data_IF_585185962404
#
_entry.id   IF_585185962404
#
_cell.length_a   1.000
_cell.length_b   1.000
_cell.length_c   1.000
_cell.angle_alpha   90.00
_cell.angle_beta   90.00
_cell.angle_gamma   90.00
#
_symmetry.space_group_name_H-M   'P 1'
#
loop_
_entity.id
_entity.type
_entity.pdbx_description
1 polymer ?
#
# COMPACT_ATOMS: atom_id res chain seq x y z
N UNK A 1 3.91 8.47 16.38
CA UNK A 1 3.04 6.97 15.33
C UNK A 1 2.47 7.73 15.06
N UNK A 2 2.34 7.59 13.57
CA UNK A 2 1.52 8.61 12.32
C UNK A 2 1.19 6.96 12.25
N UNK A 3 -0.20 7.67 11.56
CA UNK A 3 -0.92 6.03 10.97
C UNK A 3 -2.16 6.63 9.58
N UNK A 4 -1.37 6.31 8.90
CA UNK A 4 -1.73 6.19 7.31
C UNK A 4 -2.71 5.29 6.33
N UNK A 5 -3.60 5.40 6.02
CA UNK A 5 -4.83 4.51 5.09
C UNK A 5 -4.83 5.02 3.61
N UNK A 6 -4.20 3.86 3.08
CA UNK A 6 -4.10 4.60 1.84
C UNK A 6 -5.49 3.87 0.74
N UNK A 7 -6.66 4.77 0.69
CA UNK A 7 -8.22 3.90 -0.21
C UNK A 7 -8.44 3.83 -1.42
N UNK A 8 -8.42 3.09 -1.62
CA UNK A 8 -9.32 3.05 -3.80
C UNK A 8 -10.21 2.21 -3.68
N UNK A 9 -11.13 1.87 -5.09
CA UNK A 9 -11.83 1.29 -4.91
C UNK A 9 -11.96 -0.26 -4.66
N UNK A 10 -10.95 -1.25 -5.27
CA UNK A 10 -10.54 -2.44 -5.07
C UNK A 10 -9.17 -2.91 -4.40
N UNK A 11 -8.61 -2.17 -3.75
CA UNK A 11 -7.55 -2.26 -3.32
C UNK A 11 -6.03 -3.13 -4.14
N UNK A 12 -6.17 -3.51 -5.61
CA UNK A 12 -5.33 -4.28 -6.16
C UNK A 12 -4.91 -3.39 -6.99
N UNK A 13 -4.40 -2.05 -7.49
CA UNK A 13 -3.64 -1.34 -8.34
C UNK A 13 -2.83 0.06 -7.45
N UNK A 14 -3.94 1.03 -7.09
CA UNK A 14 -3.65 2.24 -6.68
C UNK A 14 -3.05 2.44 -5.36
N UNK A 15 -4.32 1.90 -4.23
CA UNK A 15 -3.72 2.07 -2.85
C UNK A 15 -2.73 1.14 -2.44
N UNK A 16 -2.61 0.25 -3.13
CA UNK A 16 -1.25 -0.75 -2.83
C UNK A 16 -0.06 -0.37 -3.22
N UNK A 17 -0.03 0.06 -4.09
CA UNK A 17 1.13 1.46 -4.72
C UNK A 17 1.63 2.48 -4.07
N UNK A 18 0.21 3.20 -3.09
CA UNK A 18 0.73 4.59 -2.31
C UNK A 18 1.80 3.54 -0.74
N UNK A 19 1.04 2.19 -0.55
CA UNK A 19 1.41 1.83 0.40
C UNK A 19 3.04 1.34 0.43
N UNK A 20 3.23 1.10 -0.60
CA UNK A 20 4.64 0.09 -1.19
C UNK A 20 5.69 1.33 -0.83
N UNK A 21 5.17 2.38 -2.05
CA UNK A 21 5.57 3.61 -1.96
C UNK A 21 5.68 4.59 -0.97
N UNK A 22 4.92 4.56 -0.10
CA UNK A 22 5.54 5.48 1.26
C UNK A 22 6.36 4.56 2.19
N UNK A 23 6.24 3.09 2.34
CA UNK A 23 6.99 2.27 2.68
C UNK A 23 8.54 2.25 2.64
N UNK A 24 8.95 2.34 1.77
CA UNK A 24 10.04 2.02 0.55
C UNK A 24 10.71 3.71 1.47
N UNK A 25 10.08 4.97 0.69
CA UNK A 25 10.38 5.95 1.73
C UNK A 25 10.94 6.25 2.54
N UNK A 26 9.92 5.96 3.92
CA UNK A 26 10.31 5.71 5.37
C UNK A 26 11.59 5.26 6.17
N UNK A 27 11.60 3.84 4.64
CA UNK A 27 13.11 3.15 5.20
C UNK A 27 13.70 3.70 4.76
N UNK A 28 13.92 4.52 3.06
CA UNK A 28 14.84 5.01 3.21
C UNK A 28 15.51 6.05 3.33
N UNK A 29 14.51 6.81 4.81
CA UNK A 29 15.01 7.73 5.44
C UNK A 29 14.99 7.43 6.86
N UNK A 30 14.85 6.31 7.21
CA UNK A 30 15.67 5.74 8.69
C UNK A 30 14.48 6.08 9.65
N UNK A 31 12.96 6.52 9.28
CA UNK A 31 11.82 6.95 10.15
C UNK A 31 10.86 6.60 9.57
N UNK A 32 11.15 5.35 9.85
CA UNK A 32 9.53 4.10 9.62
C UNK A 32 9.30 3.33 11.25
N UNK A 33 9.87 3.54 12.40
CA UNK A 33 8.96 3.09 13.25
C UNK A 33 8.44 4.87 13.86
N UNK A 34 8.12 5.45 13.02
CA UNK A 34 7.57 6.83 13.57
C UNK A 34 5.84 6.85 12.77
N UNK A 35 6.18 5.54 11.82
CA UNK A 35 4.27 5.39 11.22
C UNK A 35 4.43 4.24 10.95
N UNK A 36 2.35 3.99 10.81
CA UNK A 36 2.06 2.82 10.42
C UNK A 36 0.89 3.06 9.41
N UNK A 37 1.63 2.31 8.35
CA UNK A 37 1.17 2.20 6.65
C UNK A 37 0.06 1.17 6.44
N UNK A 38 -0.96 1.19 6.18
CA UNK A 38 -1.87 0.42 5.32
C UNK A 38 -2.45 0.66 4.10
N UNK A 39 -3.12 0.15 3.51
CA UNK A 39 -4.37 0.11 2.50
C UNK A 39 -5.59 -0.12 2.35
N UNK A 40 -6.68 -0.25 2.02
CA UNK A 40 -7.47 -0.59 1.76
C UNK A 40 -8.36 -0.47 0.38
N UNK A 41 -9.82 -1.27 0.02
CA UNK A 41 -10.82 -1.38 -0.54
C UNK A 41 -12.25 -0.22 -0.19
N UNK A 42 -12.87 0.31 -1.01
CA UNK A 42 -14.12 0.81 -0.79
C UNK A 42 -15.07 -0.22 -1.30
N UNK A 43 -14.67 -0.86 -2.51
CA UNK A 43 -15.70 -2.34 -2.78
C UNK A 43 -15.12 -3.86 -1.89
N UNK A 44 -16.19 -4.52 -1.74
CA UNK A 44 -15.79 -5.94 -1.82
C UNK A 44 -15.28 -7.00 -2.96
N UNK A 45 -15.73 -6.06 -4.23
CA UNK A 45 -15.68 -6.66 -5.85
C UNK A 45 -14.59 -8.08 -5.63
N UNK A 46 -12.59 -7.08 -5.18
CA UNK A 46 -11.45 -7.81 -4.92
C UNK A 46 -11.12 -8.47 -4.19
N UNK A 47 -11.71 -8.98 -2.82
CA UNK A 47 -11.67 -9.70 -1.78
C UNK A 47 -11.07 -11.44 -2.28
N UNK A 48 -9.90 -11.64 -2.10
CA UNK A 48 -9.16 -12.78 -2.40
C UNK A 48 -8.31 -12.28 -3.82
N UNK A 49 -8.73 -11.83 -4.61
CA UNK A 49 -8.05 -11.25 -5.75
C UNK A 49 -6.05 -10.70 -5.18
N UNK A 50 -5.52 -11.20 -5.73
CA UNK A 50 -3.98 -10.40 -5.50
C UNK A 50 -3.71 -9.12 -6.00
N UNK A 51 -3.02 -8.79 -5.73
CA UNK A 51 -2.43 -7.41 -6.17
C UNK A 51 -2.22 -7.42 -7.94
N UNK A 52 -2.45 -6.23 -8.71
CA UNK A 52 -2.11 -6.66 -9.87
C UNK A 52 -0.98 -6.72 -10.41
N UNK A 53 -0.47 -7.68 -11.39
CA UNK A 53 0.86 -8.14 -11.95
C UNK A 53 1.64 -6.90 -11.88
N UNK A 54 1.49 -5.88 -12.44
CA UNK A 54 2.04 -4.43 -12.91
C UNK A 54 2.68 -4.42 -11.22
N UNK A 55 1.90 -4.33 -10.35
CA UNK A 55 2.34 -3.74 -8.97
C UNK A 55 3.31 -4.56 -8.20
N UNK A 56 3.29 -6.04 -8.57
CA UNK A 56 3.93 -7.38 -7.72
C UNK A 56 5.57 -6.60 -8.28
N UNK A 57 5.93 -5.79 -9.21
CA UNK A 57 7.32 -6.00 -9.63
C UNK A 57 8.16 -4.84 -9.25
N UNK A 58 7.17 -4.01 -8.29
CA UNK A 58 8.07 -2.68 -7.80
C UNK A 58 8.42 -3.37 -5.68
N UNK A 59 8.70 -4.56 -5.88
CA UNK A 59 8.89 -5.01 -4.62
C UNK A 59 10.15 -5.69 -4.64
N UNK A 60 11.25 -5.62 -5.27
CA UNK A 60 12.57 -6.33 -5.61
C UNK A 60 13.40 -5.20 -4.76
#
# INVERSE_FOLDING_TARGET
MIRIMFVCHGNICRSPMAEFVLKDMVKKHGIEDNFFIASSATSTEEIGNPVHRGYKRQAF
#
